data_IF_446652958519
#
_entry.id   IF_446652958519
#
_cell.length_a   1.000
_cell.length_b   1.000
_cell.length_c   1.000
_cell.angle_alpha   90.00
_cell.angle_beta   90.00
_cell.angle_gamma   90.00
#
_symmetry.space_group_name_H-M   'P 1'
#
loop_
_entity.id
_entity.type
_entity.pdbx_description
1 polymer ?
#
# COMPACT_ATOMS: atom_id res chain seq x y z
N UNK A 1 -25.41 3.54 10.63
CA UNK A 1 -25.03 4.05 11.85
C UNK A 1 -23.11 4.60 11.94
N UNK A 2 -23.52 5.91 12.03
CA UNK A 2 -22.02 6.27 12.16
C UNK A 2 -21.46 7.20 13.63
N UNK A 3 -20.29 6.95 13.91
CA UNK A 3 -19.81 7.46 15.24
C UNK A 3 -18.27 8.00 14.46
N UNK A 4 -18.32 9.44 14.82
CA UNK A 4 -17.58 10.45 14.98
C UNK A 4 -16.54 10.69 16.05
N UNK A 5 -15.15 10.12 15.80
CA UNK A 5 -14.30 10.21 17.22
C UNK A 5 -12.95 11.78 16.83
N UNK A 6 -13.20 12.82 16.85
CA UNK A 6 -12.36 13.64 17.17
C UNK A 6 -11.30 14.03 18.31
N UNK A 7 -10.30 13.48 18.34
CA UNK A 7 -9.29 14.12 18.77
C UNK A 7 -9.07 15.55 18.83
N UNK A 8 -8.79 16.61 19.83
CA UNK A 8 -9.33 17.81 20.66
C UNK A 8 -7.75 17.45 21.33
N UNK A 9 -7.13 16.83 21.89
CA UNK A 9 -5.43 17.39 22.66
C UNK A 9 -5.00 18.58 21.61
N UNK A 10 -4.16 19.24 23.02
CA UNK A 10 -3.32 20.77 22.44
C UNK A 10 -2.67 20.61 21.12
N UNK A 11 -2.17 19.30 20.81
CA UNK A 11 -1.61 19.48 19.74
C UNK A 11 -2.19 19.98 18.03
N UNK A 12 -3.80 19.73 18.40
CA UNK A 12 -4.34 20.10 17.05
C UNK A 12 -4.80 21.54 17.46
N UNK A 13 -4.41 22.54 18.28
CA UNK A 13 -4.32 23.74 18.12
C UNK A 13 -3.23 24.61 17.09
N UNK A 14 -2.31 23.49 16.80
CA UNK A 14 -1.35 23.76 15.62
C UNK A 14 -1.53 24.05 14.18
N UNK A 15 -1.12 24.71 13.64
CA UNK A 15 -1.32 25.11 11.89
C UNK A 15 -2.50 24.87 11.38
N UNK A 16 -3.79 25.70 11.89
CA UNK A 16 -5.29 25.00 11.79
C UNK A 16 -5.69 24.08 11.49
N UNK A 17 -5.30 22.82 12.67
CA UNK A 17 -5.55 21.44 12.25
C UNK A 17 -6.91 21.52 13.11
N UNK A 18 -7.01 22.31 14.02
CA UNK A 18 -8.86 21.88 14.57
C UNK A 18 -9.80 22.17 13.42
N UNK A 19 -9.50 23.83 13.08
CA UNK A 19 -10.58 24.14 12.12
C UNK A 19 -10.85 23.36 11.19
N UNK A 20 -9.55 22.99 10.39
CA UNK A 20 -9.84 21.64 9.35
C UNK A 20 -10.52 21.00 9.65
N UNK A 21 -10.00 19.86 10.82
CA UNK A 21 -11.03 19.14 11.36
C UNK A 21 -12.27 18.74 11.73
N UNK A 22 -12.82 20.45 12.38
CA UNK A 22 -14.12 20.70 12.63
C UNK A 22 -14.99 20.78 10.80
N UNK A 23 -14.32 21.75 10.36
CA UNK A 23 -14.78 21.76 8.78
C UNK A 23 -15.46 20.46 8.50
N UNK A 24 -14.31 19.51 8.47
CA UNK A 24 -14.69 18.36 7.79
C UNK A 24 -15.50 17.57 8.59
N UNK A 25 -15.39 17.43 9.94
CA UNK A 25 -17.02 16.92 10.88
C UNK A 25 -17.95 17.24 10.52
N UNK A 26 -18.03 18.79 10.89
CA UNK A 26 -19.48 19.04 10.13
C UNK A 26 -19.42 19.17 8.53
N UNK A 27 -18.94 18.81 7.62
CA UNK A 27 -19.36 17.78 6.10
C UNK A 27 -20.06 17.06 6.32
N UNK A 28 -19.55 16.03 7.51
CA UNK A 28 -19.60 14.84 7.41
C UNK A 28 -21.32 14.75 7.82
N UNK A 29 -21.34 15.87 9.32
CA UNK A 29 -22.85 15.65 9.87
C UNK A 29 -23.59 16.05 9.45
N UNK A 30 -23.66 17.19 7.83
CA UNK A 30 -24.15 17.87 7.03
C UNK A 30 -24.95 16.69 5.90
N UNK A 31 -23.80 16.06 5.95
CA UNK A 31 -24.44 15.50 4.62
C UNK A 31 -24.85 13.73 4.81
N UNK A 32 -25.08 13.82 6.47
CA UNK A 32 -25.65 11.85 6.85
C UNK A 32 -27.22 12.73 6.09
N UNK A 33 -28.13 11.19 6.08
CA UNK A 33 -29.16 11.04 5.16
C UNK A 33 -29.94 11.27 6.50
N UNK A 34 -31.49 11.45 6.21
CA UNK A 34 -31.88 11.73 7.64
C UNK A 34 -32.68 9.93 8.12
N UNK A 35 -32.48 8.93 7.21
CA UNK A 35 -32.55 7.33 7.97
C UNK A 35 -30.92 7.11 8.71
N UNK A 36 -30.21 7.98 8.34
CA UNK A 36 -28.99 7.47 9.53
C UNK A 36 -29.46 7.61 10.89
N UNK A 37 -28.06 7.32 11.91
CA UNK A 37 -28.35 7.49 13.09
C UNK A 37 -26.86 7.97 13.27
N UNK A 38 -25.93 8.78 14.07
CA UNK A 38 -25.25 9.15 14.33
C UNK A 38 -24.80 9.53 15.85
N UNK A 39 -23.67 9.58 16.84
CA UNK A 39 -22.94 10.10 17.73
C UNK A 39 -21.34 10.89 17.54
N UNK A 40 -21.12 12.25 18.03
CA UNK A 40 -20.04 12.91 18.12
C UNK A 40 -19.12 12.58 19.39
N UNK A 41 -18.05 12.21 19.48
CA UNK A 41 -17.31 12.22 20.54
C UNK A 41 -16.10 13.03 20.33
N UNK A 42 -15.70 13.53 20.90
CA UNK A 42 -14.37 14.43 21.26
C UNK A 42 -13.39 13.75 22.53
N UNK A 43 -12.26 13.79 22.03
CA UNK A 43 -11.57 13.41 23.66
C UNK A 43 -10.10 13.84 23.43
N UNK A 44 -9.53 13.88 24.89
CA UNK A 44 -8.40 14.47 25.07
C UNK A 44 -7.64 13.39 26.02
N UNK A 45 -7.64 14.34 27.49
CA UNK A 45 -7.58 13.21 28.26
C UNK A 45 -8.44 12.23 28.80
N UNK A 46 -9.93 12.73 28.87
CA UNK A 46 -11.16 12.17 29.04
C UNK A 46 -12.01 12.42 27.28
N UNK A 47 -13.17 11.43 27.27
CA UNK A 47 -13.73 11.05 26.00
C UNK A 47 -15.19 12.09 26.58
N UNK A 48 -15.62 12.72 25.91
CA UNK A 48 -16.75 13.26 25.77
C UNK A 48 -17.82 13.06 24.49
N UNK A 49 -19.05 12.59 25.17
CA UNK A 49 -20.08 12.40 24.18
C UNK A 49 -20.45 13.50 23.89
N UNK A 50 -21.42 13.55 22.56
CA UNK A 50 -22.05 14.33 22.37
C UNK A 50 -23.53 13.74 22.62
N UNK A 51 -24.14 13.00 22.83
CA UNK A 51 -25.32 11.86 23.43
C UNK A 51 -24.90 10.77 24.03
N UNK A 52 -25.74 10.21 24.94
CA UNK A 52 -25.21 8.88 25.17
C UNK A 52 -25.41 7.59 24.18
N UNK A 53 -25.88 7.71 23.56
CA UNK A 53 -26.18 6.74 22.35
C UNK A 53 -26.57 7.54 20.64
N UNK A 54 -26.57 6.65 19.96
CA UNK A 54 -26.81 7.17 18.54
C UNK A 54 -28.27 7.65 18.44
N UNK A 55 -28.68 9.03 17.69
CA UNK A 55 -29.99 10.13 17.60
C UNK A 55 -30.08 9.84 16.00
N UNK A 56 -31.48 9.99 15.70
CA UNK A 56 -31.51 10.36 14.31
C UNK A 56 -30.88 11.49 13.93
N UNK A 57 -30.54 11.20 12.01
CA UNK A 57 -29.45 11.92 11.48
C UNK A 57 -30.63 13.23 11.00
N UNK A 58 -31.95 13.13 11.47
CA UNK A 58 -32.80 14.64 11.12
C UNK A 58 -32.46 15.81 11.17
N UNK A 59 -32.87 16.53 10.77
CA UNK A 59 -32.73 18.53 10.99
C UNK A 59 -32.44 19.12 12.49
N UNK A 60 -33.15 18.16 13.39
CA UNK A 60 -32.91 18.40 14.99
C UNK A 60 -31.49 17.98 15.01
N UNK A 61 -31.19 16.40 15.06
CA UNK A 61 -30.15 15.51 15.52
C UNK A 61 -29.05 16.30 14.72
N UNK A 62 -29.12 16.42 13.56
CA UNK A 62 -27.62 17.35 12.72
C UNK A 62 -27.28 18.53 13.18
N UNK A 63 -28.56 20.12 13.59
CA UNK A 63 -27.81 20.78 14.17
C UNK A 63 -27.63 20.58 15.68
N UNK A 64 -28.09 19.88 16.29
CA UNK A 64 -27.46 19.52 17.88
C UNK A 64 -25.88 18.75 17.71
N UNK A 65 -25.76 17.72 16.38
CA UNK A 65 -24.26 17.50 15.97
C UNK A 65 -23.30 18.68 15.45
N UNK A 66 -23.85 19.64 14.64
CA UNK A 66 -23.12 20.99 14.43
C UNK A 66 -22.94 21.91 15.97
N UNK A 67 -23.45 22.07 16.37
CA UNK A 67 -23.76 23.32 17.88
C UNK A 67 -22.40 22.37 18.66
N UNK A 68 -22.56 21.41 18.71
CA UNK A 68 -21.43 20.25 19.37
C UNK A 68 -19.93 20.50 18.96
N UNK A 69 -19.71 20.38 17.83
CA UNK A 69 -18.80 20.18 16.70
C UNK A 69 -17.90 21.59 16.54
N UNK A 70 -19.04 22.89 16.43
CA UNK A 70 -18.69 24.12 17.01
C UNK A 70 -17.91 24.63 18.23
N UNK A 71 -18.33 24.41 19.57
CA UNK A 71 -17.66 24.32 20.53
C UNK A 71 -16.45 23.55 20.88
N UNK A 72 -15.84 22.67 20.22
CA UNK A 72 -14.75 21.75 20.20
C UNK A 72 -13.84 22.73 20.03
N UNK A 73 -12.70 22.82 21.50
CA UNK A 73 -11.47 23.11 21.49
C UNK A 73 -10.24 22.51 21.87
N UNK A 74 -9.04 22.75 21.52
CA UNK A 74 -8.20 21.61 22.00
C UNK A 74 -7.74 21.94 23.05
N UNK A 75 -7.86 21.30 24.25
CA UNK A 75 -7.24 21.22 25.07
C UNK A 75 -6.58 19.78 25.41
N UNK A 76 -5.84 19.03 27.02
CA UNK A 76 -5.26 18.43 27.20
C UNK A 76 -4.29 17.32 26.26
N UNK A 77 -4.67 15.93 27.12
CA UNK A 77 -3.33 15.22 26.39
C UNK A 77 -4.46 14.52 25.37
N UNK A 78 -3.91 12.79 24.99
CA UNK A 78 -4.51 11.84 23.85
C UNK A 78 -4.69 11.09 24.61
N UNK A 79 -5.81 10.38 25.19
CA UNK A 79 -6.45 9.17 25.34
C UNK A 79 -7.07 7.97 24.42
N UNK A 80 -6.35 7.62 23.36
CA UNK A 80 -7.32 6.92 22.37
C UNK A 80 -7.45 5.28 22.89
N UNK A 81 -7.41 4.74 23.94
CA UNK A 81 -7.88 3.56 24.48
C UNK A 81 -9.00 3.75 24.84
N UNK A 82 -9.46 4.83 25.88
CA UNK A 82 -10.76 4.86 26.12
C UNK A 82 -12.00 5.76 25.27
N UNK A 83 -11.66 6.35 24.49
CA UNK A 83 -12.25 7.05 23.80
C UNK A 83 -12.77 5.85 22.37
N UNK A 84 -12.03 5.41 21.87
CA UNK A 84 -12.22 4.09 20.64
C UNK A 84 -12.86 3.52 21.83
N UNK A 85 -12.81 3.03 23.04
CA UNK A 85 -14.10 1.80 23.28
C UNK A 85 -15.43 2.73 24.13
N UNK A 86 -14.73 4.11 24.08
CA UNK A 86 -16.64 4.33 24.18
C UNK A 86 -17.11 4.62 22.84
N UNK A 87 -16.88 4.53 21.82
CA UNK A 87 -16.83 5.00 20.55
C UNK A 87 -17.55 3.48 19.90
N UNK A 88 -16.68 2.51 20.07
CA UNK A 88 -17.33 0.78 19.91
C UNK A 88 -18.93 0.80 20.32
N UNK A 89 -18.78 1.03 21.82
CA UNK A 89 -19.91 0.80 22.82
C UNK A 89 -21.34 1.92 22.25
N UNK A 90 -20.94 2.69 21.43
CA UNK A 90 -22.07 3.20 20.60
C UNK A 90 -23.18 2.62 20.13
N UNK A 91 -22.51 1.44 19.18
CA UNK A 91 -23.13 0.64 18.36
C UNK A 91 -23.99 -0.42 19.02
N UNK A 92 -25.26 -0.30 18.43
CA UNK A 92 -26.43 -1.33 18.58
C UNK A 92 -26.27 -2.69 18.36
N UNK A 93 -26.69 -4.13 18.07
CA UNK A 93 -26.36 -5.28 17.75
C UNK A 93 -27.70 -5.06 16.59
N UNK A 94 -27.95 -3.98 15.67
CA UNK A 94 -28.81 -3.90 14.62
C UNK A 94 -27.65 -4.45 13.71
N UNK A 95 -28.58 -5.11 12.52
CA UNK A 95 -27.64 -5.19 10.96
C UNK A 95 -27.58 -4.11 10.36
N UNK A 96 -27.86 -3.18 10.99
CA UNK A 96 -27.14 -1.82 10.34
C UNK A 96 -25.70 -1.42 9.89
N UNK A 97 -25.12 -1.42 8.58
CA UNK A 97 -24.11 -0.63 8.71
C UNK A 97 -22.89 -0.01 9.52
N UNK A 98 -22.39 -0.24 10.23
CA UNK A 98 -21.59 0.53 11.33
C UNK A 98 -20.15 1.44 10.51
N UNK A 99 -20.31 2.54 10.73
CA UNK A 99 -18.77 3.35 10.66
C UNK A 99 -18.68 4.08 11.69
N UNK A 100 -17.25 3.63 12.01
CA UNK A 100 -16.50 4.61 13.07
C UNK A 100 -15.20 5.72 12.18
N UNK A 101 -15.47 6.57 12.35
CA UNK A 101 -14.33 7.42 12.04
C UNK A 101 -13.63 8.08 12.96
N UNK A 102 -12.12 8.01 12.90
CA UNK A 102 -11.33 8.50 14.15
C UNK A 102 -10.49 9.17 13.62
N UNK A 103 -10.54 10.52 14.16
CA UNK A 103 -9.38 11.60 13.42
C UNK A 103 -8.39 11.95 14.55
N UNK A 104 -7.64 11.86 14.49
CA UNK A 104 -6.00 12.47 15.63
C UNK A 104 -4.67 12.73 14.80
N UNK A 105 -4.21 13.63 15.51
CA UNK A 105 -2.65 14.20 15.14
C UNK A 105 -1.60 13.54 16.16
N UNK A 106 -1.71 12.75 16.96
CA UNK A 106 -1.07 12.74 18.87
C UNK A 106 -1.27 11.10 18.76
N UNK A 107 -0.18 10.79 19.22
CA UNK A 107 0.13 9.62 20.25
C UNK A 107 -0.68 9.37 21.34
N UNK A 108 -0.91 8.59 21.82
CA UNK A 108 -1.58 8.39 22.97
C UNK A 108 -0.58 8.50 23.94
N UNK A 109 -1.27 9.31 25.05
CA UNK A 109 -0.47 10.20 25.99
C UNK A 109 -0.71 9.84 27.31
N UNK A 110 -2.56 9.87 27.29
CA UNK A 110 -3.06 9.63 28.78
C UNK A 110 -3.58 8.31 28.62
N UNK A 111 -3.95 7.58 29.28
CA UNK A 111 -4.23 6.23 29.69
C UNK A 111 -3.37 5.22 29.24
N UNK A 112 -4.13 4.48 28.49
CA UNK A 112 -2.87 3.21 28.02
C UNK A 112 -2.56 3.56 26.61
N UNK A 113 -0.70 3.63 26.89
CA UNK A 113 -0.46 3.90 25.33
C UNK A 113 0.47 2.54 24.99
N UNK A 114 0.53 1.65 25.08
CA UNK A 114 0.95 0.29 24.06
C UNK A 114 -0.12 0.21 23.44
N UNK A 115 0.27 0.59 22.05
CA UNK A 115 -0.39 0.19 20.60
C UNK A 115 -0.91 -1.22 20.45
N UNK A 116 -0.49 -2.66 21.41
CA UNK A 116 -0.94 -3.79 21.23
C UNK A 116 -2.18 -4.31 22.52
N UNK A 117 -1.42 -3.25 23.21
CA UNK A 117 -2.96 -3.49 24.46
C UNK A 117 -4.12 -3.14 23.76
N UNK A 118 -3.88 -1.76 22.90
CA UNK A 118 -4.96 -0.62 22.63
C UNK A 118 -5.79 -1.61 21.97
N UNK A 119 -5.30 -1.78 20.73
CA UNK A 119 -5.75 -3.09 19.88
C UNK A 119 -6.58 -3.96 20.27
N UNK A 120 -6.20 -4.63 21.09
CA UNK A 120 -6.35 -5.79 22.23
C UNK A 120 -8.14 -5.68 22.45
N UNK A 121 -7.71 -4.08 23.48
CA UNK A 121 -9.11 -3.97 24.34
C UNK A 121 -9.87 -2.93 23.38
N UNK A 122 -9.86 -2.95 22.14
CA UNK A 122 -10.90 -2.94 21.26
C UNK A 122 -11.16 -3.70 20.48
N UNK A 123 -10.86 -5.24 20.07
CA UNK A 123 -11.37 -5.90 19.74
C UNK A 123 -12.10 -7.28 20.94
N UNK A 124 -11.68 -7.18 21.90
CA UNK A 124 -12.35 -7.41 23.29
C UNK A 124 -13.50 -6.52 22.91
N UNK A 125 -14.45 -5.55 22.30
CA UNK A 125 -15.84 -5.32 21.89
C UNK A 125 -15.97 -5.68 20.73
N UNK A 126 -17.17 -6.52 20.44
CA UNK A 126 -17.34 -7.26 19.37
C UNK A 126 -18.68 -5.95 18.29
N UNK A 127 -18.12 -5.59 17.16
CA UNK A 127 -18.84 -5.15 16.41
C UNK A 127 -19.17 -5.46 15.18
N UNK A 128 -20.21 -6.07 15.03
CA UNK A 128 -20.98 -6.64 13.67
C UNK A 128 -20.80 -5.88 12.86
N UNK A 129 -20.40 -5.92 11.40
CA UNK A 129 -20.64 -4.81 10.43
C UNK A 129 -20.13 -3.47 10.55
N UNK A 130 -18.65 -3.70 11.22
CA UNK A 130 -18.21 -2.52 11.75
C UNK A 130 -17.65 -2.06 10.66
N UNK A 131 -16.80 -0.79 10.18
CA UNK A 131 -15.86 -0.69 9.60
C UNK A 131 -15.22 0.78 10.25
N UNK A 132 -13.94 0.52 10.83
CA UNK A 132 -12.95 1.52 11.08
C UNK A 132 -12.39 2.82 10.10
N UNK A 133 -12.80 3.65 10.35
CA UNK A 133 -11.80 4.69 9.10
C UNK A 133 -10.73 5.57 10.34
N UNK A 134 -9.59 5.39 10.23
CA UNK A 134 -8.86 6.54 10.61
C UNK A 134 -8.16 7.74 10.49
N UNK A 135 -7.92 8.79 10.32
CA UNK A 135 -7.51 10.19 9.84
C UNK A 135 -6.10 10.83 10.62
N UNK A 136 -5.27 10.49 10.24
CA UNK A 136 -3.47 11.16 11.17
C UNK A 136 -3.39 12.17 9.98
N UNK A 137 -4.04 13.35 11.28
CA UNK A 137 -3.96 14.41 10.49
C UNK A 137 -1.64 15.06 11.34
N UNK A 138 -1.29 15.80 10.12
CA UNK A 138 0.24 15.92 10.38
C UNK A 138 1.07 14.56 10.66
N UNK A 139 2.45 14.95 11.24
CA UNK A 139 3.48 13.62 11.36
C UNK A 139 3.14 13.48 12.69
N UNK A 140 2.67 13.70 13.63
CA UNK A 140 3.09 13.03 14.57
C UNK A 140 1.93 12.35 15.81
N UNK A 141 1.65 11.27 14.62
CA UNK A 141 0.65 10.49 14.54
C UNK A 141 1.30 8.80 14.45
N UNK A 142 0.93 8.18 15.19
CA UNK A 142 1.27 6.63 15.50
C UNK A 142 0.78 5.30 14.07
N UNK A 143 1.44 5.38 13.09
CA UNK A 143 0.73 5.18 11.94
C UNK A 143 0.42 3.69 12.40
N UNK A 144 1.48 2.39 12.76
CA UNK A 144 1.07 1.75 13.30
C UNK A 144 -0.33 0.82 13.98
N UNK A 145 -0.33 1.69 14.73
CA UNK A 145 -1.66 2.10 15.45
C UNK A 145 -2.95 2.23 14.57
N UNK A 146 -3.18 3.32 13.81
CA UNK A 146 -3.62 3.75 12.72
C UNK A 146 -4.13 3.04 11.73
N UNK A 147 -3.32 2.50 11.42
CA UNK A 147 -3.43 1.55 10.04
C UNK A 147 -3.27 -0.20 10.35
N UNK A 148 -3.26 -0.49 11.49
CA UNK A 148 -3.67 -1.93 12.42
C UNK A 148 -5.25 -1.76 12.58
N UNK A 149 -5.52 -1.09 13.44
CA UNK A 149 -7.29 -0.24 13.81
C UNK A 149 -8.16 -0.41 12.42
N UNK A 150 -7.82 0.29 11.38
CA UNK A 150 -8.07 0.37 10.09
C UNK A 150 -8.43 -0.98 9.40
N UNK A 151 -7.48 -1.67 9.22
CA UNK A 151 -6.93 -3.04 8.21
C UNK A 151 -7.73 -4.27 8.69
N UNK A 152 -8.10 -4.46 10.63
CA UNK A 152 -8.64 -5.69 11.25
C UNK A 152 -10.13 -5.32 11.16
N UNK A 153 -10.93 -4.00 10.74
CA UNK A 153 -11.86 -3.34 11.24
C UNK A 153 -12.63 -2.94 9.83
N UNK A 154 -11.82 -3.51 8.90
CA UNK A 154 -12.53 -3.31 7.18
C UNK A 154 -12.38 -1.90 6.68
N UNK A 155 -11.68 -1.37 7.28
CA UNK A 155 -11.93 -0.11 6.85
C UNK A 155 -10.17 0.30 6.42
N UNK A 156 -10.11 2.10 6.15
CA UNK A 156 -8.74 2.18 5.34
C UNK A 156 -8.47 3.55 6.54
N UNK A 157 -7.07 3.33 6.63
CA UNK A 157 -6.06 4.85 7.16
C UNK A 157 -5.97 5.85 6.16
N UNK A 158 -6.31 6.77 6.40
CA UNK A 158 -6.05 8.80 5.15
C UNK A 158 -5.29 8.90 6.20
N UNK A 159 -3.51 9.61 5.36
CA UNK A 159 -2.93 10.52 6.46
C UNK A 159 -3.19 12.05 5.51
N UNK A 160 -3.12 13.10 6.31
CA UNK A 160 -3.41 14.10 5.58
C UNK A 160 -1.69 14.99 6.55
N UNK A 161 -0.91 15.41 5.50
CA UNK A 161 0.03 16.39 5.49
C UNK A 161 -0.24 17.70 5.74
N UNK A 162 0.70 18.82 6.58
CA UNK A 162 0.24 19.85 6.78
C UNK A 162 -0.42 20.52 5.97
N UNK A 163 0.32 20.57 4.72
CA UNK A 163 0.00 21.06 3.07
C UNK A 163 -0.79 20.34 2.45
N UNK A 164 -1.68 19.32 2.57
CA UNK A 164 -2.71 18.70 2.59
C UNK A 164 -3.84 19.21 2.75
N UNK A 165 -5.13 19.58 2.05
CA UNK A 165 -6.11 19.95 2.34
C UNK A 165 -7.34 18.60 3.12
N UNK A 166 -7.18 18.88 4.74
CA UNK A 166 -8.38 17.67 5.31
C UNK A 166 -9.86 17.35 4.76
N UNK A 167 -10.25 18.65 4.74
CA UNK A 167 -11.85 19.35 4.40
C UNK A 167 -11.47 18.19 2.75
N UNK A 168 -11.17 18.34 1.78
CA UNK A 168 -11.02 17.63 0.41
C UNK A 168 -10.83 16.32 0.71
N UNK A 169 -10.15 15.36 1.95
CA UNK A 169 -9.54 14.18 1.68
C UNK A 169 -10.97 13.61 2.69
N UNK A 170 -11.31 14.17 3.74
CA UNK A 170 -12.54 13.75 4.42
C UNK A 170 -13.85 14.04 3.81
N UNK A 171 -14.08 14.80 3.19
CA UNK A 171 -15.41 15.27 2.22
C UNK A 171 -15.59 14.10 0.66
N UNK A 172 -14.28 14.14 0.35
CA UNK A 172 -13.89 12.95 -0.74
C UNK A 172 -14.91 11.64 0.17
N UNK A 173 -14.40 11.15 1.16
CA UNK A 173 -14.02 10.01 1.92
C UNK A 173 -15.70 9.70 1.97
N UNK A 174 -16.23 10.96 3.05
CA UNK A 174 -18.08 10.55 2.86
C UNK A 174 -19.00 10.75 1.87
N UNK A 175 -18.12 11.20 1.32
CA UNK A 175 -19.47 11.08 -0.47
C UNK A 175 -19.42 9.65 -0.81
N UNK A 176 -18.03 9.05 -0.73
CA UNK A 176 -18.00 7.88 -0.88
C UNK A 176 -18.66 7.26 0.33
N UNK A 177 -18.59 6.81 1.40
CA UNK A 177 -19.13 6.13 2.09
C UNK A 177 -20.75 6.03 2.22
N UNK A 178 -20.90 7.18 2.20
CA UNK A 178 -22.62 6.92 2.86
C UNK A 178 -23.30 6.56 1.08
N UNK A 179 -23.09 5.89 0.58
CA UNK A 179 -23.53 5.14 -1.06
C UNK A 179 -22.54 4.08 -1.13
N UNK A 180 -22.72 3.28 0.23
CA UNK A 180 -22.54 1.84 -0.32
C UNK A 180 -23.82 1.43 -1.49
N UNK A 181 -23.02 0.46 -2.83
CA UNK A 181 -23.93 -0.40 -3.54
C UNK A 181 -23.91 -1.73 -3.27
N UNK A 182 -23.04 -2.38 -3.38
CA UNK A 182 -22.47 -3.86 -2.60
C UNK A 182 -22.11 -4.05 -1.51
N UNK A 183 -22.54 -5.02 -0.38
CA UNK A 183 -21.93 -5.06 0.82
C UNK A 183 -21.76 -6.93 1.08
N UNK A 184 -21.25 -6.90 1.58
CA UNK A 184 -20.53 -8.06 1.93
C UNK A 184 -20.43 -9.64 1.02
N UNK A 185 -19.52 -8.71 0.23
CA UNK A 185 -18.77 -9.63 -1.02
C UNK A 185 -18.59 -11.11 -0.69
N UNK A 186 -18.74 -11.92 -1.50
CA UNK A 186 -18.37 -13.41 -1.41
C UNK A 186 -18.24 -13.67 -3.25
N UNK A 187 -17.09 -14.39 -3.52
CA UNK A 187 -16.88 -14.16 -4.73
C UNK A 187 -16.55 -15.76 -5.19
N UNK A 188 -17.13 -16.52 -5.94
CA UNK A 188 -16.75 -17.87 -6.20
C UNK A 188 -16.28 -17.95 -7.51
N UNK A 189 -15.05 -18.89 -7.29
CA UNK A 189 -14.09 -18.78 -8.67
C UNK A 189 -14.77 -20.01 -9.74
N UNK A 190 -15.66 -20.39 -9.58
CA UNK A 190 -15.95 -21.83 -10.55
C UNK A 190 -15.23 -22.87 -10.35
N UNK A 191 -14.42 -23.15 -9.35
CA UNK A 191 -13.66 -24.55 -9.03
C UNK A 191 -11.67 -24.39 -9.59
N UNK A 192 -11.59 -22.88 -9.98
CA UNK A 192 -10.58 -22.68 -10.21
C UNK A 192 -9.34 -22.34 -8.84
N UNK A 193 -8.34 -22.89 -8.60
CA UNK A 193 -7.79 -22.38 -7.77
C UNK A 193 -6.51 -21.55 -7.62
N UNK A 194 -7.10 -20.88 -7.21
CA UNK A 194 -6.30 -19.31 -6.74
C UNK A 194 -5.62 -18.92 -5.17
N UNK A 195 -4.52 -18.35 -5.88
CA UNK A 195 -3.68 -18.43 -4.30
C UNK A 195 -2.99 -16.87 -4.20
N UNK A 196 -2.74 -16.06 -3.15
CA UNK A 196 -2.31 -15.05 -3.05
C UNK A 196 -2.92 -13.39 -4.02
N UNK A 197 -4.12 -14.11 -3.33
CA UNK A 197 -5.38 -13.07 -3.57
C UNK A 197 -5.06 -11.54 -2.80
N UNK A 198 -5.08 -10.31 -3.83
CA UNK A 198 -5.22 -9.62 -2.71
C UNK A 198 -6.09 -8.14 -3.52
N UNK A 199 -7.15 -7.51 -2.88
CA UNK A 199 -6.88 -7.67 -1.22
C UNK A 199 -7.09 -8.92 -0.77
N UNK A 200 -6.57 -9.38 0.69
CA UNK A 200 -6.81 -10.15 1.42
C UNK A 200 -8.66 -10.55 1.98
N UNK A 201 -8.86 -9.41 2.04
CA UNK A 201 -10.64 -9.66 2.60
C UNK A 201 -11.12 -8.30 1.46
N UNK A 202 -12.21 -9.05 0.88
CA UNK A 202 -12.79 -7.88 -0.23
C UNK A 202 -13.38 -6.75 0.65
N UNK A 203 -13.87 -5.60 0.30
CA UNK A 203 -14.36 -4.50 1.03
C UNK A 203 -15.64 -4.33 -0.09
N UNK A 204 -16.38 -3.56 0.88
CA UNK A 204 -18.01 -3.06 -0.22
C UNK A 204 -17.51 -2.24 -1.33
N UNK A 205 -18.47 -1.78 -2.42
CA UNK A 205 -17.95 -1.21 -3.38
C UNK A 205 -19.09 -0.15 -2.66
N UNK A 206 -18.74 1.31 -2.99
CA UNK A 206 -18.99 2.40 -2.63
C UNK A 206 -19.51 3.40 -4.18
N UNK A 207 -20.30 3.83 -4.52
CA UNK A 207 -20.83 4.48 -5.52
C UNK A 207 -19.32 5.49 -5.71
N UNK A 208 -18.89 5.44 -7.16
CA UNK A 208 -18.06 6.19 -7.77
C UNK A 208 -16.86 5.40 -7.38
N UNK A 209 -16.65 3.80 -6.45
CA UNK A 209 -14.99 3.38 -6.31
C UNK A 209 -15.18 2.10 -7.03
N UNK A 210 -14.01 1.49 -7.12
CA UNK A 210 -13.53 -0.16 -7.88
C UNK A 210 -12.94 -0.92 -6.94
N UNK A 211 -13.71 -2.08 -6.65
CA UNK A 211 -12.57 -3.22 -5.78
C UNK A 211 -12.15 -3.61 -7.19
N UNK A 212 -11.12 -3.98 -6.95
CA UNK A 212 -10.00 -4.97 -7.94
C UNK A 212 -9.57 -5.97 -7.53
N UNK A 213 -9.40 -7.40 -7.57
CA UNK A 213 -8.95 -8.18 -7.07
C UNK A 213 -8.12 -8.79 -8.44
N UNK A 214 -6.62 -8.86 -7.10
CA UNK A 214 -6.01 -9.77 -8.57
C UNK A 214 -5.39 -11.22 -7.20
N UNK A 215 -4.67 -11.92 -8.26
CA UNK A 215 -4.38 -13.01 -7.46
C UNK A 215 -3.63 -14.04 -8.59
N UNK A 216 -2.97 -15.46 -8.02
CA UNK A 216 -2.48 -16.77 -9.01
C UNK A 216 -3.29 -17.27 -8.88
N UNK A 217 -2.97 -18.07 -10.07
CA UNK A 217 -4.19 -19.52 -10.21
C UNK A 217 -3.04 -20.54 -10.24
N UNK A 218 -3.47 -21.76 -10.37
CA UNK A 218 -2.63 -22.81 -10.55
C UNK A 218 -3.81 -24.00 -11.58
N UNK A 219 -3.02 -24.05 -12.88
CA UNK A 219 -3.56 -25.23 -13.54
C UNK A 219 -2.91 -26.13 -14.05
N UNK A 220 -3.23 -27.45 -13.70
CA UNK A 220 -2.79 -28.55 -14.37
C UNK A 220 -2.73 -28.61 -15.87
N UNK A 221 -3.94 -28.28 -16.60
CA UNK A 221 -4.06 -28.05 -18.06
C UNK A 221 -5.07 -27.22 -18.53
N UNK A 222 -5.59 -26.28 -19.27
CA UNK A 222 -6.04 -25.62 -19.72
C UNK A 222 -7.63 -25.66 -19.08
N UNK A 223 -8.16 -24.31 -18.19
CA UNK A 223 -9.91 -24.65 -17.45
C UNK A 223 -10.19 -23.61 -18.61
N UNK A 224 -11.14 -24.24 -18.87
CA UNK A 224 -12.29 -23.58 -20.04
C UNK A 224 -13.87 -23.30 -19.58
N UNK A 225 -14.59 -22.10 -20.24
CA UNK A 225 -16.00 -22.00 -19.83
C UNK A 225 -16.20 -22.23 -18.35
N UNK A 226 -15.21 -21.17 -17.49
CA UNK A 226 -15.53 -21.34 -16.05
C UNK A 226 -16.53 -19.82 -16.11
N UNK A 227 -17.62 -20.23 -14.72
CA UNK A 227 -18.33 -19.29 -14.30
C UNK A 227 -17.86 -18.54 -13.10
N UNK A 228 -17.33 -17.73 -12.63
CA UNK A 228 -17.15 -16.72 -11.22
C UNK A 228 -18.69 -16.26 -11.22
N UNK A 229 -18.87 -16.29 -9.79
CA UNK A 229 -20.14 -16.03 -8.73
C UNK A 229 -20.15 -14.85 -7.92
N UNK A 230 -20.06 -13.48 -7.97
CA UNK A 230 -19.80 -12.58 -6.98
C UNK A 230 -21.24 -12.80 -6.49
N UNK A 231 -21.59 -13.01 -5.26
CA UNK A 231 -22.43 -12.33 -4.21
C UNK A 231 -22.07 -11.47 -3.32
N UNK A 232 -23.74 -10.48 -2.76
CA UNK A 232 -23.41 -9.59 -2.11
C UNK A 232 -24.77 -8.78 -1.61
N UNK A 233 -24.69 -7.88 -0.65
CA UNK A 233 -26.01 -6.82 -0.58
C UNK A 233 -26.11 -5.87 -1.07
N UNK A 234 -27.18 -5.50 -1.66
CA UNK A 234 -27.89 -4.14 -2.33
C UNK A 234 -28.75 -3.71 -1.07
N UNK A 235 -28.43 -2.69 -0.12
CA UNK A 235 -29.58 -2.62 0.83
C UNK A 235 -29.43 -3.79 1.50
N UNK A 236 -31.12 -4.43 1.78
CA UNK A 236 -31.23 -5.66 2.34
C UNK A 236 -31.53 -6.74 1.65
N UNK A 237 -31.57 -7.02 0.21
CA UNK A 237 -31.76 -7.61 -0.65
C UNK A 237 -30.16 -8.31 -0.97
N UNK A 238 -30.26 -9.47 -1.14
CA UNK A 238 -29.39 -10.54 -1.73
C UNK A 238 -29.23 -10.35 -3.19
N UNK A 239 -27.73 -9.94 -3.85
CA UNK A 239 -27.42 -9.86 -5.33
C UNK A 239 -26.43 -11.00 -5.71
N UNK A 240 -26.58 -11.12 -6.92
CA UNK A 240 -26.04 -12.59 -7.22
C UNK A 240 -25.49 -12.01 -8.84
N UNK A 241 -24.46 -11.67 -9.15
CA UNK A 241 -24.02 -11.70 -10.54
C UNK A 241 -22.78 -12.33 -10.91
N UNK A 242 -23.15 -13.40 -12.40
CA UNK A 242 -22.52 -14.52 -13.09
C UNK A 242 -21.77 -13.81 -13.89
N UNK A 243 -20.26 -14.57 -13.81
CA UNK A 243 -19.23 -14.05 -15.49
C UNK A 243 -19.03 -15.27 -16.08
N UNK A 244 -19.75 -15.69 -16.87
CA UNK A 244 -19.43 -16.99 -17.49
C UNK A 244 -18.56 -16.85 -18.85
N UNK A 245 -18.33 -18.12 -18.85
CA UNK A 245 -17.26 -18.00 -20.64
C UNK A 245 -15.78 -17.66 -20.26
N UNK A 246 -14.92 -17.71 -18.93
CA UNK A 246 -13.98 -17.73 -18.57
C UNK A 246 -13.01 -18.35 -18.87
N UNK A 247 -11.55 -18.47 -19.84
CA UNK A 247 -11.01 -19.67 -19.87
C UNK A 247 -9.98 -19.24 -19.06
N UNK A 248 -8.77 -19.79 -18.29
CA UNK A 248 -7.74 -20.05 -17.57
C UNK A 248 -6.54 -21.07 -18.35
N UNK A 249 -5.97 -20.26 -19.31
CA UNK A 249 -5.27 -21.16 -19.88
C UNK A 249 -3.84 -21.47 -18.86
N UNK A 250 -2.63 -22.57 -19.29
CA UNK A 250 -1.47 -22.86 -18.63
C UNK A 250 -0.64 -21.34 -18.63
N UNK A 251 -0.73 -20.82 -19.93
CA UNK A 251 -0.09 -20.12 -20.29
C UNK A 251 -0.76 -18.80 -20.96
N UNK A 252 -0.46 -17.59 -20.73
CA UNK A 252 -0.96 -16.08 -21.69
C UNK A 252 -0.02 -14.95 -21.62
N UNK A 253 0.28 -14.97 -22.99
CA UNK A 253 1.62 -13.72 -23.02
C UNK A 253 0.55 -12.39 -23.22
N UNK A 254 -0.64 -12.60 -23.51
CA UNK A 254 -1.26 -11.43 -24.13
C UNK A 254 -1.55 -9.97 -23.00
N UNK A 255 -1.10 -10.46 -21.89
CA UNK A 255 -1.90 -9.51 -20.63
C UNK A 255 -0.18 -9.24 -19.77
N UNK A 256 1.15 -9.15 -20.55
CA UNK A 256 2.05 -9.56 -19.99
C UNK A 256 2.65 -8.06 -18.24
N UNK A 257 1.57 -7.05 -18.27
CA UNK A 257 1.31 -6.11 -17.01
C UNK A 257 1.14 -6.60 -15.81
N UNK A 258 -0.10 -8.10 -16.21
CA UNK A 258 -0.80 -8.59 -15.02
C UNK A 258 0.64 -8.88 -14.01
N UNK A 259 1.52 -9.91 -14.20
CA UNK A 259 2.35 -9.92 -12.88
C UNK A 259 3.17 -9.14 -12.20
N UNK A 260 3.41 -7.94 -12.77
CA UNK A 260 3.80 -6.98 -12.39
C UNK A 260 2.84 -6.30 -11.63
N UNK A 261 1.59 -5.96 -11.44
CA UNK A 261 0.77 -5.47 -11.05
C UNK A 261 0.34 -6.56 -9.82
N UNK A 262 -0.04 -7.78 -10.13
CA UNK A 262 -0.03 -8.86 -9.32
C UNK A 262 1.42 -8.65 -7.95
N UNK A 263 2.52 -8.49 -8.59
CA UNK A 263 4.02 -8.40 -7.37
C UNK A 263 4.08 -7.00 -6.98
N UNK A 264 3.68 -5.93 -7.28
CA UNK A 264 3.56 -4.73 -6.69
C UNK A 264 2.19 -4.69 -5.71
N UNK A 265 0.87 -5.13 -5.50
CA UNK A 265 0.09 -5.70 -4.81
C UNK A 265 0.47 -6.77 -3.53
N UNK A 266 1.43 -7.76 -3.88
CA UNK A 266 2.14 -8.58 -2.78
C UNK A 266 3.00 -7.83 -2.24
N UNK A 267 3.58 -7.13 -2.61
CA UNK A 267 5.10 -5.88 -2.18
C UNK A 267 4.27 -4.87 -1.09
N UNK A 268 3.01 -4.23 -1.77
CA UNK A 268 2.40 -3.49 -0.36
C UNK A 268 1.82 -4.07 0.32
N UNK A 269 1.38 -5.65 0.45
CA UNK A 269 0.63 -6.07 1.45
C UNK A 269 2.12 -6.88 2.26
N UNK A 270 2.85 -7.07 2.14
CA UNK A 270 4.50 -7.54 2.59
C UNK A 270 5.17 -6.37 3.13
N UNK A 271 4.98 -5.27 3.12
CA UNK A 271 5.50 -4.00 3.20
C UNK A 271 4.69 -3.60 4.61
N UNK A 272 3.12 -3.79 4.80
CA UNK A 272 1.70 -3.31 5.50
C UNK A 272 2.43 -4.47 6.87
N UNK A 273 2.75 -5.79 6.15
CA UNK A 273 2.46 -7.08 7.61
C UNK A 273 4.11 -6.68 8.12
N UNK A 274 5.01 -6.59 7.47
CA UNK A 274 6.26 -5.85 7.75
C UNK A 274 6.19 -4.67 8.98
N UNK A 275 5.41 -3.39 8.41
CA UNK A 275 5.09 -2.32 9.39
C UNK A 275 4.01 -2.68 10.57
N UNK A 276 3.33 -3.33 10.80
CA UNK A 276 2.68 -4.00 11.78
C UNK A 276 2.99 -4.87 12.41
N UNK A 277 3.83 -6.29 11.99
CA UNK A 277 4.18 -7.05 12.51
C UNK A 277 5.65 -6.77 12.90
N UNK A 278 6.52 -6.08 12.37
CA UNK A 278 7.76 -6.06 12.41
C UNK A 278 8.49 -6.54 11.21
N UNK A 279 10.00 -6.62 11.07
CA UNK A 279 10.55 -6.82 10.37
C UNK A 279 10.64 -8.32 10.60
N UNK A 280 10.84 -9.55 9.57
CA UNK A 280 11.03 -10.89 9.59
C UNK A 280 12.21 -10.81 8.55
N UNK A 281 12.86 -11.88 8.61
CA UNK A 281 13.82 -12.22 7.55
C UNK A 281 13.14 -12.72 5.72
N UNK A 282 12.62 -13.93 6.06
CA UNK A 282 11.07 -14.38 5.19
C UNK A 282 10.28 -13.32 4.45
N UNK A 283 9.76 -12.17 5.44
CA UNK A 283 9.08 -11.25 4.56
C UNK A 283 9.73 -10.32 3.79
N UNK A 284 11.25 -10.04 4.78
CA UNK A 284 12.17 -8.68 3.81
C UNK A 284 12.26 -9.72 2.79
N UNK A 285 13.14 -10.89 2.71
CA UNK A 285 13.79 -12.00 1.65
C UNK A 285 12.66 -11.94 0.59
N UNK A 286 11.23 -11.98 0.42
CA UNK A 286 10.17 -11.87 -0.54
C UNK A 286 10.10 -10.40 -0.69
N UNK A 287 10.20 -9.17 -0.08
CA UNK A 287 10.30 -8.51 -0.57
C UNK A 287 11.09 -8.03 -1.68
N UNK A 288 12.70 -8.19 -1.55
CA UNK A 288 13.62 -8.17 -2.33
C UNK A 288 13.28 -8.89 -3.88
N UNK A 289 13.36 -10.44 -3.37
CA UNK A 289 12.65 -11.11 -4.36
C UNK A 289 12.20 -10.67 -5.50
N UNK A 290 10.72 -10.06 -4.94
CA UNK A 290 9.82 -9.59 -5.72
C UNK A 290 10.20 -8.26 -6.55
N UNK A 291 10.65 -7.31 -5.51
CA UNK A 291 11.24 -6.01 -5.70
C UNK A 291 12.46 -6.23 -6.95
N UNK A 292 13.39 -7.23 -6.99
CA UNK A 292 14.60 -7.65 -7.65
C UNK A 292 13.69 -7.99 -9.35
N UNK A 293 12.92 -9.08 -8.89
CA UNK A 293 12.53 -9.83 -10.09
C UNK A 293 11.49 -9.45 -11.06
N UNK A 294 10.84 -8.10 -10.58
CA UNK A 294 9.79 -7.28 -11.44
C UNK A 294 10.40 -5.83 -11.68
N UNK A 295 11.57 -5.39 -10.79
CA UNK A 295 12.04 -4.23 -11.21
C UNK A 295 10.94 -2.69 -10.18
N UNK A 296 10.53 -3.67 -8.79
CA UNK A 296 9.85 -2.86 -8.15
C UNK A 296 10.55 -2.00 -7.32
N UNK A 297 10.54 -0.67 -6.98
CA UNK A 297 11.33 0.38 -6.20
C UNK A 297 10.48 -0.04 -4.31
N UNK A 298 10.86 -1.04 -3.78
CA UNK A 298 10.74 -1.00 -2.18
C UNK A 298 12.00 -0.74 -1.27
N UNK A 299 11.88 -0.36 -0.24
CA UNK A 299 13.18 -0.07 0.56
C UNK A 299 14.40 -0.94 0.91
N UNK A 300 13.95 -1.94 0.52
CA UNK A 300 14.80 -2.94 0.65
C UNK A 300 15.70 -2.96 -0.94
N UNK A 301 15.24 -2.40 -2.14
CA UNK A 301 16.30 -2.66 -3.12
C UNK A 301 16.66 -1.43 -3.80
N UNK A 302 17.77 -0.80 -4.02
CA UNK A 302 18.14 0.25 -4.90
C UNK A 302 18.93 0.50 -6.10
N UNK A 303 18.81 1.28 -6.53
CA UNK A 303 18.83 0.89 -8.12
C UNK A 303 20.54 2.26 -8.07
N UNK A 304 21.43 1.48 -8.32
CA UNK A 304 22.82 2.33 -8.60
C UNK A 304 23.07 3.01 -9.98
N UNK A 305 22.89 4.33 -10.25
CA UNK A 305 23.25 4.79 -11.65
C UNK A 305 24.73 4.93 -11.65
N UNK A 306 25.45 4.06 -11.81
CA UNK A 306 26.59 4.18 -12.67
C UNK A 306 26.33 5.53 -13.69
N UNK A 307 26.86 6.67 -13.65
CA UNK A 307 26.93 7.06 -15.04
C UNK A 307 28.35 6.63 -15.62
N UNK A 308 28.64 6.33 -17.10
CA UNK A 308 29.90 5.91 -17.17
C UNK A 308 31.17 6.59 -17.78
N UNK A 309 31.22 7.50 -16.81
CA UNK A 309 32.23 8.69 -16.54
C UNK A 309 32.93 8.11 -15.55
N UNK A 310 33.27 7.03 -15.14
CA UNK A 310 34.59 6.86 -13.44
C UNK A 310 35.85 6.38 -14.64
N UNK A 311 35.81 6.54 -16.10
CA UNK A 311 37.22 5.30 -16.55
C UNK A 311 37.72 6.23 -17.14
N UNK A 312 37.49 7.16 -17.16
CA UNK A 312 38.45 8.34 -18.03
C UNK A 312 39.82 9.37 -17.13
N UNK A 313 39.66 9.51 -15.30
CA UNK A 313 40.25 9.81 -15.04
C UNK A 313 41.61 9.32 -13.85
N UNK A 314 41.59 7.99 -14.25
CA UNK A 314 43.24 7.77 -13.93
C UNK A 314 44.61 7.72 -15.47
N UNK A 315 44.72 8.85 -15.38
CA UNK A 315 45.68 8.78 -16.43
C UNK A 315 46.17 10.28 -16.15
N UNK A 316 46.45 10.86 -15.05
CA UNK A 316 47.42 12.02 -14.96
C UNK A 316 47.58 12.25 -13.31
N UNK A 317 48.81 11.60 -12.96
CA UNK A 317 49.27 11.99 -11.94
C UNK A 317 50.13 11.30 -10.98
N UNK A 318 51.58 10.71 -11.41
CA UNK A 318 52.69 10.35 -10.43
C UNK A 318 53.05 11.13 -9.15
N UNK A 319 53.46 10.19 -8.55
CA UNK A 319 54.52 10.16 -7.23
C UNK A 319 54.06 11.17 -5.86
N UNK A 320 53.74 10.07 -4.98
CA UNK A 320 54.85 10.09 -3.67
C UNK A 320 54.24 9.01 -2.70
N UNK A 321 55.11 7.76 -2.51
CA UNK A 321 55.64 7.21 -1.20
C UNK A 321 54.72 6.99 -0.02
N UNK A 322 53.72 6.18 0.43
CA UNK A 322 54.45 5.28 1.62
C UNK A 322 53.67 5.32 3.03
N UNK A 323 52.80 5.37 3.18
CA UNK A 323 52.82 4.36 4.27
C UNK A 323 51.31 4.09 5.13
N UNK A 324 51.73 2.58 5.84
CA UNK A 324 50.61 1.48 6.13
C UNK A 324 49.36 1.79 7.33
N UNK A 325 48.57 0.80 7.06
CA UNK A 325 47.31 0.48 8.00
C UNK A 325 47.40 1.14 9.29
N UNK A 326 45.91 1.87 9.30
CA UNK A 326 45.38 1.64 10.89
C UNK A 326 44.63 2.16 10.93
N UNK A 327 43.51 1.33 11.60
CA UNK A 327 41.77 1.58 11.59
C UNK A 327 42.15 2.62 12.94
N UNK A 328 41.13 3.65 12.79
CA UNK A 328 41.15 4.07 14.35
C UNK A 328 39.62 4.85 13.99
N UNK A 329 38.74 4.64 14.84
CA UNK A 329 37.03 5.32 15.24
C UNK A 329 37.34 6.69 15.61
N UNK A 330 36.93 7.96 14.82
CA UNK A 330 37.05 9.15 15.65
C UNK A 330 36.21 10.00 14.67
N UNK A 331 34.90 10.68 15.78
CA UNK A 331 34.09 11.62 15.05
C UNK A 331 34.10 12.90 14.66
N UNK A 332 33.35 13.65 13.53
CA UNK A 332 32.74 14.70 13.60
C UNK A 332 33.55 15.46 12.72
N UNK A 333 33.38 15.89 11.52
CA UNK A 333 31.73 17.12 11.31
C UNK A 333 31.45 17.32 9.64
N UNK A 334 30.39 16.95 9.09
CA UNK A 334 29.74 17.42 8.28
C UNK A 334 30.31 18.36 6.94
N UNK A 335 29.96 17.55 5.86
CA UNK A 335 29.89 18.31 4.70
C UNK A 335 28.70 17.96 3.96
N UNK A 336 26.93 18.34 3.65
CA UNK A 336 26.12 18.06 2.80
C UNK A 336 26.52 17.20 1.37
N UNK A 337 25.36 16.36 1.48
CA UNK A 337 24.47 15.66 0.60
C UNK A 337 22.99 15.27 0.83
N UNK A 338 22.63 16.45 1.15
CA UNK A 338 21.04 16.10 0.91
C UNK A 338 20.65 15.93 -0.23
N UNK A 339 20.30 14.87 -0.67
CA UNK A 339 19.47 14.65 -1.85
C UNK A 339 18.09 13.66 -1.12
N UNK A 340 16.90 14.33 -0.46
CA UNK A 340 15.85 13.46 -0.32
C UNK A 340 15.47 12.55 -1.06
N UNK A 341 15.51 12.33 -2.59
CA UNK A 341 15.03 11.46 -3.47
C UNK A 341 14.97 10.14 -3.93
N UNK A 342 16.32 9.61 -2.95
CA UNK A 342 16.70 8.47 -3.10
C UNK A 342 17.02 7.31 -1.99
N UNK A 343 16.69 7.82 -0.17
CA UNK A 343 16.89 7.09 0.77
C UNK A 343 15.43 6.60 0.50
N UNK A 344 15.72 5.26 0.46
CA UNK A 344 14.68 4.37 1.32
C UNK A 344 14.18 4.71 2.62
N UNK A 345 12.96 4.78 3.19
CA UNK A 345 12.66 4.54 4.44
C UNK A 345 12.71 3.24 5.39
N UNK A 346 13.09 3.24 6.39
CA UNK A 346 13.41 2.55 7.36
C UNK A 346 11.84 2.42 7.94
N UNK A 347 11.73 1.11 7.76
CA UNK A 347 10.73 0.33 7.71
C UNK A 347 9.67 0.03 9.00
N UNK A 348 11.02 0.21 9.89
CA UNK A 348 10.66 0.45 11.75
C UNK A 348 10.27 1.98 12.19
N UNK A 349 9.97 2.66 11.69
CA UNK A 349 9.63 4.01 11.91
C UNK A 349 8.04 4.41 11.57
N UNK A 350 7.51 4.39 13.24
CA UNK A 350 6.26 4.37 13.55
C UNK A 350 5.38 5.59 13.58
N UNK A 351 6.48 6.87 13.46
CA UNK A 351 5.78 8.34 14.00
C UNK A 351 6.84 9.22 12.54
N UNK A 352 6.15 10.94 12.63
CA UNK A 352 7.25 11.22 11.82
C UNK A 352 6.51 11.44 9.88
N UNK A 353 7.55 12.17 9.65
CA UNK A 353 7.21 12.44 8.06
C UNK A 353 7.44 11.05 7.44
N UNK A 354 8.15 10.39 7.45
CA UNK A 354 8.85 9.21 6.96
C UNK A 354 8.31 7.99 6.89
N UNK A 355 7.48 8.10 8.65
CA UNK A 355 6.65 6.88 8.64
C UNK A 355 5.28 7.22 8.34
N UNK A 356 4.73 8.49 7.96
CA UNK A 356 3.56 8.40 7.20
C UNK A 356 3.47 8.45 5.62
N UNK A 357 5.26 8.70 4.96
CA UNK A 357 5.59 8.34 3.71
C UNK A 357 5.17 7.27 3.25
N UNK A 358 5.83 6.63 4.01
CA UNK A 358 6.07 4.70 4.24
C UNK A 358 4.50 4.47 4.00
N UNK A 359 3.69 4.41 4.89
CA UNK A 359 2.28 4.23 5.01
C UNK A 359 1.35 4.41 3.65
N UNK A 360 1.73 6.01 3.26
CA UNK A 360 0.79 6.36 2.08
C UNK A 360 1.28 5.74 1.22
N UNK A 361 2.59 5.54 0.72
CA UNK A 361 3.32 4.45 -0.65
C UNK A 361 2.66 2.97 -0.29
N UNK A 362 2.78 2.34 0.79
CA UNK A 362 2.41 0.82 0.96
C UNK A 362 0.96 0.95 0.90
N UNK A 363 -0.15 1.58 0.88
CA UNK A 363 -1.50 2.06 0.44
C UNK A 363 -1.55 1.80 -1.14
N UNK A 364 -0.54 3.26 -1.59
CA UNK A 364 -0.69 3.40 -3.40
C UNK A 364 -0.29 1.93 -3.52
N UNK A 365 0.53 1.09 -3.22
CA UNK A 365 0.75 -0.33 -4.08
C UNK A 365 0.11 -0.91 -3.99
N UNK A 366 -1.19 -0.84 -2.72
CA UNK A 366 -1.94 -1.84 -2.19
C UNK A 366 -3.60 -1.66 -3.33
N UNK A 367 -3.41 -0.54 -3.89
CA UNK A 367 -4.46 0.08 -4.21
C UNK A 367 -4.59 0.67 -6.19
N UNK A 368 -3.11 0.56 -6.54
CA UNK A 368 -2.75 0.01 -8.09
C UNK A 368 -3.66 -0.90 -8.71
N UNK A 369 -4.25 -0.12 -9.41
CA UNK A 369 -5.16 -0.71 -10.41
C UNK A 369 -4.42 -0.76 -11.95
N UNK A 370 -3.46 -0.04 -12.39
CA UNK A 370 -2.71 0.03 -13.64
C UNK A 370 -1.00 -0.17 -13.28
N UNK A 371 -0.61 -0.58 -13.73
CA UNK A 371 0.67 -0.68 -14.30
C UNK A 371 1.03 0.68 -15.34
N UNK A 372 1.33 1.66 -14.61
CA UNK A 372 1.81 2.85 -15.54
C UNK A 372 2.86 2.13 -16.26
N UNK A 373 2.99 2.44 -17.95
CA UNK A 373 3.85 2.36 -18.60
C UNK A 373 5.27 3.41 -18.48
N UNK A 374 4.95 4.16 -18.15
CA UNK A 374 5.88 5.62 -17.95
C UNK A 374 5.62 6.01 -16.54
N UNK A 375 5.86 5.35 -15.19
CA UNK A 375 6.24 5.28 -14.01
C UNK A 375 7.07 4.50 -13.81
N UNK A 376 8.85 5.58 -13.96
CA UNK A 376 10.18 4.97 -13.67
C UNK A 376 10.31 3.71 -14.73
N UNK A 377 10.44 3.96 -15.89
CA UNK A 377 11.66 3.61 -16.58
C UNK A 377 12.64 4.50 -15.67
N UNK A 378 13.24 3.47 -14.91
CA UNK A 378 14.55 3.78 -13.86
C UNK A 378 15.65 4.21 -15.14
N UNK A 379 15.43 5.70 -15.22
CA UNK A 379 16.30 6.64 -15.90
C UNK A 379 17.78 6.59 -15.44
N UNK A 380 18.21 5.21 -14.72
CA UNK A 380 19.71 4.61 -14.65
C UNK A 380 20.14 4.29 -15.48
N UNK A 381 19.33 3.91 -17.08
CA UNK A 381 20.42 3.01 -17.94
C UNK A 381 20.76 1.42 -17.49
N UNK A 382 20.68 1.52 -16.06
CA UNK A 382 21.06 -0.01 -16.05
C UNK A 382 20.06 -1.03 -15.66
N UNK A 383 18.62 -0.86 -15.93
CA UNK A 383 17.45 -1.19 -15.58
C UNK A 383 16.84 -1.12 -16.86
N UNK A 384 16.00 -1.84 -17.75
CA UNK A 384 14.74 -2.40 -18.76
C UNK A 384 14.09 -3.12 -18.40
N UNK A 385 13.16 -3.03 -18.59
CA UNK A 385 11.85 -3.85 -18.68
C UNK A 385 11.43 -4.27 -20.41
N UNK A 386 11.15 -5.56 -20.53
CA UNK A 386 11.00 -5.89 -22.08
C UNK A 386 10.26 -7.00 -21.53
N UNK A 387 8.92 -7.01 -22.24
CA UNK A 387 7.51 -7.88 -21.66
C UNK A 387 7.55 -8.50 -20.77
N UNK A 388 7.30 -9.54 -20.17
CA UNK A 388 7.57 -9.76 -18.63
C UNK A 388 8.43 -9.88 -18.12
N UNK A 389 9.56 -10.06 -18.73
CA UNK A 389 11.06 -9.64 -18.24
C UNK A 389 11.86 -8.24 -17.49
N UNK A 390 12.72 -8.18 -16.51
CA UNK A 390 13.23 -7.40 -16.06
C UNK A 390 15.01 -7.52 -16.18
N UNK A 391 14.96 -6.85 -16.83
CA UNK A 391 16.91 -6.96 -17.27
C UNK A 391 17.52 -5.99 -16.46
N UNK A 392 18.82 -6.38 -16.00
CA UNK A 392 20.14 -5.60 -15.47
C UNK A 392 21.25 -5.17 -15.60
N UNK A 393 21.84 -4.07 -15.89
CA UNK A 393 23.24 -3.86 -16.91
C UNK A 393 24.37 -4.42 -15.69
N UNK A 394 24.91 -5.64 -16.00
CA UNK A 394 26.02 -5.54 -15.21
C UNK A 394 27.55 -5.99 -16.03
N UNK A 395 28.12 -5.06 -15.47
CA UNK A 395 29.33 -5.54 -16.49
C UNK A 395 29.41 -5.81 -18.32
N UNK A 396 28.17 -4.53 -18.02
CA UNK A 396 28.27 -4.38 -19.87
C UNK A 396 27.41 -5.70 -20.44
N UNK A 397 26.78 -6.11 -19.94
CA UNK A 397 26.08 -7.52 -19.96
C UNK A 397 24.96 -7.15 -19.76
N UNK A 398 23.72 -7.38 -20.21
CA UNK A 398 22.12 -7.26 -19.90
C UNK A 398 21.71 -8.54 -19.02
N UNK A 399 21.31 -8.92 -17.84
CA UNK A 399 21.29 -9.94 -17.03
C UNK A 399 19.63 -9.69 -16.64
N UNK A 400 18.88 -11.09 -17.08
CA UNK A 400 17.58 -11.51 -17.02
C UNK A 400 17.64 -11.17 -15.69
N UNK A 401 16.60 -10.90 -15.10
CA UNK A 401 16.77 -11.15 -13.48
C UNK A 401 16.19 -12.15 -12.41
N UNK A 402 15.23 -13.27 -13.36
CA UNK A 402 15.52 -14.50 -13.33
C UNK A 402 16.70 -15.40 -13.41
N UNK A 403 17.94 -14.89 -13.94
CA UNK A 403 19.06 -15.75 -14.07
C UNK A 403 19.91 -16.08 -12.81
N UNK A 404 19.90 -17.11 -12.26
CA UNK A 404 21.37 -17.61 -10.99
C UNK A 404 22.27 -18.10 -11.60
N UNK A 405 23.52 -17.77 -11.91
CA UNK A 405 24.79 -18.33 -12.34
C UNK A 405 24.62 -19.65 -11.32
N UNK A 406 24.46 -20.02 -10.65
CA UNK A 406 24.42 -21.60 -9.82
C UNK A 406 23.31 -22.44 -10.36
N UNK A 407 22.50 -21.91 -11.15
CA UNK A 407 21.49 -23.10 -11.95
C UNK A 407 21.80 -24.23 -12.96
N UNK A 408 21.70 -25.64 -12.61
CA UNK A 408 21.62 -26.39 -13.37
C UNK A 408 20.90 -26.65 -14.61
N UNK A 409 20.76 -25.20 -15.28
CA UNK A 409 19.46 -25.18 -16.63
C UNK A 409 20.36 -25.22 -17.55
N UNK A 410 20.30 -26.07 -18.93
CA UNK A 410 21.17 -26.12 -19.68
C UNK A 410 21.25 -24.80 -20.42
N UNK A 411 22.39 -24.28 -20.96
CA UNK A 411 23.01 -23.13 -21.04
C UNK A 411 23.21 -23.06 -22.73
N UNK A 412 22.85 -22.15 -23.85
CA UNK A 412 23.32 -22.07 -24.72
C UNK A 412 24.06 -21.05 -25.53
N UNK A 413 25.27 -20.87 -25.53
CA UNK A 413 26.26 -19.92 -25.99
C UNK A 413 26.35 -19.33 -27.21
N UNK A 414 25.93 -18.22 -27.75
CA UNK A 414 25.70 -17.83 -29.20
C UNK A 414 26.78 -16.20 -29.30
N UNK A 415 27.32 -16.18 -30.84
CA UNK A 415 27.99 -14.95 -30.36
C UNK A 415 26.92 -14.14 -31.33
N UNK A 416 27.14 -12.55 -30.98
CA UNK A 416 26.72 -11.29 -31.45
C UNK A 416 25.93 -11.52 -33.27
N UNK A 417 25.20 -11.16 -34.03
CA UNK A 417 25.26 -11.28 -35.36
C UNK A 417 25.84 -12.49 -35.79
N UNK A 418 25.88 -13.52 -35.08
CA UNK A 418 26.26 -14.86 -36.01
C UNK A 418 24.86 -15.39 -37.08
N UNK A 419 25.51 -16.55 -37.68
CA UNK A 419 24.30 -17.10 -38.19
C UNK A 419 23.34 -18.15 -37.34
N UNK A 420 23.64 -18.63 -36.29
CA UNK A 420 23.36 -19.67 -35.73
C UNK A 420 22.17 -18.80 -34.40
N UNK A 421 22.90 -17.12 -34.26
CA UNK A 421 21.59 -16.06 -33.87
C UNK A 421 20.64 -15.69 -34.17
N UNK A 422 20.95 -15.82 -35.70
CA UNK A 422 19.62 -15.06 -36.59
C UNK A 422 18.42 -16.63 -37.08
N UNK A 423 19.15 -17.48 -36.97
CA UNK A 423 18.85 -19.33 -36.58
C UNK A 423 18.14 -19.11 -36.07
N UNK A 424 18.45 -19.00 -34.50
CA UNK A 424 17.35 -18.91 -33.18
C UNK A 424 16.61 -17.81 -33.38
N UNK A 425 16.75 -16.75 -33.55
CA UNK A 425 15.77 -15.16 -33.82
C UNK A 425 14.52 -16.25 -34.76
N UNK A 426 14.98 -16.53 -35.50
CA UNK A 426 13.43 -16.73 -36.88
C UNK A 426 12.94 -17.91 -36.53
N UNK A 427 13.74 -18.74 -35.77
CA UNK A 427 12.50 -20.56 -34.46
C UNK A 427 12.12 -19.84 -33.68
N UNK A 428 12.38 -18.51 -32.70
CA UNK A 428 11.79 -18.23 -31.49
C UNK A 428 11.73 -16.56 -31.58
N UNK A 429 11.03 -16.21 -32.18
CA UNK A 429 10.92 -14.28 -32.59
C UNK A 429 10.67 -13.75 -30.97
N UNK A 430 10.08 -14.14 -30.27
CA UNK A 430 10.09 -13.23 -29.22
C UNK A 430 11.52 -13.76 -28.49
N UNK A 431 12.67 -13.89 -28.67
CA UNK A 431 13.81 -14.00 -28.25
C UNK A 431 14.84 -12.47 -28.63
N UNK A 432 14.04 -12.02 -29.85
CA UNK A 432 14.37 -10.89 -30.65
C UNK A 432 14.58 -9.76 -29.59
N UNK A 433 13.37 -9.48 -29.09
CA UNK A 433 12.91 -7.93 -28.13
C UNK A 433 14.16 -8.00 -27.10
N UNK A 434 14.12 -9.33 -26.57
CA UNK A 434 15.68 -9.47 -25.47
C UNK A 434 16.64 -9.01 -25.81
N UNK A 435 17.47 -9.79 -27.10
CA UNK A 435 18.43 -9.33 -28.04
C UNK A 435 18.64 -8.29 -28.21
N UNK A 436 17.02 -7.01 -28.78
CA UNK A 436 17.31 -6.08 -28.60
C UNK A 436 18.19 -5.25 -27.57
N UNK A 437 18.48 -5.67 -26.70
CA UNK A 437 19.13 -4.89 -25.15
C UNK A 437 20.32 -4.35 -25.51
N UNK A 438 21.64 -5.39 -26.23
CA UNK A 438 22.73 -4.97 -26.46
C UNK A 438 23.55 -5.96 -27.14
N UNK A 439 24.12 -5.95 -27.50
CA UNK A 439 25.62 -6.99 -28.13
C UNK A 439 25.84 -8.44 -27.22
N UNK A 440 25.89 -7.87 -25.73
CA UNK A 440 25.69 -9.48 -24.61
C UNK A 440 24.69 -9.65 -23.89
N UNK A 441 23.96 -10.31 -23.77
CA UNK A 441 22.43 -10.90 -23.25
C UNK A 441 22.12 -11.81 -22.45
N UNK A 442 22.38 -11.91 -21.40
CA UNK A 442 21.99 -13.69 -20.65
C UNK A 442 20.43 -13.74 -20.63
N UNK A 443 19.58 -14.46 -20.84
CA UNK A 443 18.17 -14.40 -20.78
C UNK A 443 17.56 -15.96 -20.61
N UNK A 444 16.41 -16.45 -19.99
CA UNK A 444 16.37 -17.21 -19.12
C UNK A 444 14.55 -17.61 -20.15
N UNK A 445 14.90 -18.56 -21.05
CA UNK A 445 13.72 -18.72 -22.13
C UNK A 445 13.64 -19.78 -21.95
N UNK A 446 12.32 -20.41 -21.84
CA UNK A 446 11.33 -21.54 -21.84
C UNK A 446 12.29 -22.79 -21.29
N UNK A 447 12.70 -22.52 -19.89
CA UNK A 447 13.40 -23.26 -19.13
C UNK A 447 14.91 -23.73 -19.87
N UNK A 448 15.58 -22.84 -20.67
CA UNK A 448 16.92 -22.80 -21.13
C UNK A 448 17.47 -21.41 -20.92
N UNK A 449 19.34 -21.43 -20.78
CA UNK A 449 19.36 -19.77 -20.31
C UNK A 449 20.42 -19.66 -22.04
N UNK A 450 20.25 -18.79 -22.63
CA UNK A 450 20.91 -17.83 -23.78
C UNK A 450 21.40 -17.28 -23.28
N UNK A 451 23.09 -17.17 -23.15
CA UNK A 451 24.10 -16.33 -23.54
C UNK A 451 24.41 -15.66 -24.58
N UNK A 452 24.24 -14.19 -25.01
CA UNK A 452 24.84 -13.94 -26.47
C UNK A 452 26.46 -13.08 -25.66
N UNK A 453 27.47 -13.59 -26.64
CA UNK A 453 28.70 -12.79 -26.17
C UNK A 453 28.48 -12.01 -27.65
N UNK A 454 30.28 -11.21 -27.34
CA UNK A 454 30.57 -10.54 -28.62
C UNK A 454 31.15 -11.57 -29.73
#
# INVERSE_FOLDING_TARGET
>A
DIVFVLDTSGSMSDEGKMEKARSALLFGVRNLRDGDRFNVINFAGEEHLMENGLIPANAVGRKRGEDFVNKLTPSGGTNINDSLRAALRQFDSTDRPKLLVFMTDGLPTVGESNVEKIIRNAQEIKVENLRLFTFGVGYDVNTSLLDKLASENSGEATYIEPKENLEVKVSSFFTKVNSPVLTNLELDFGGVQTELLYPRKMTDIFKGTQLTLIGRYKNASNIENVTLELQGKSGKEARTFKYANLDFPMRAEKNDFLPRLWATRRVGWLMEQIRSNGEQKELRDEVVDLGTRYGIVTPYTSYLATDGSENEDRRASSDSSGFSNQITMGRRNNRSANDPRNSAPSVGTITGQRAVQASKKAKQQQAEVTVTTEDEVIKTGTVKKVGTKTFYLENDVWVDSEFKEESKIPETKLVFASKEFFDLIDSEKELAQFFSLGEQVIVLWKGKIYRIVK
#
